data_IF_276058244026
#
_entry.id   IF_276058244026
#
_cell.length_a   1.000
_cell.length_b   1.000
_cell.length_c   1.000
_cell.angle_alpha   90.00
_cell.angle_beta   90.00
_cell.angle_gamma   90.00
#
_symmetry.space_group_name_H-M   'P 1'
#
loop_
_entity.id
_entity.type
_entity.pdbx_description
1 polymer ?
#
# COMPACT_ATOMS: atom_id res chain seq x y z
N UNK A 1 20.66 -16.65 -0.02
CA UNK A 1 21.26 -15.43 0.98
C UNK A 1 19.89 -14.69 0.89
N UNK A 2 19.28 -14.33 1.66
CA UNK A 2 18.28 -13.91 2.18
C UNK A 2 18.61 -12.07 1.85
N UNK A 3 17.74 -11.18 1.70
CA UNK A 3 17.83 -10.03 1.57
C UNK A 3 18.40 -9.33 2.52
N UNK A 4 17.55 -9.58 3.65
CA UNK A 4 18.15 -9.26 5.20
C UNK A 4 19.89 -9.45 5.36
N UNK A 5 20.06 -10.90 4.74
CA UNK A 5 21.13 -11.26 5.24
C UNK A 5 22.90 -10.31 4.45
N UNK A 6 21.88 -9.85 3.19
CA UNK A 6 23.23 -9.21 2.42
C UNK A 6 23.18 -7.80 3.01
N UNK A 7 22.07 -7.40 3.37
CA UNK A 7 22.43 -5.74 4.38
C UNK A 7 23.24 -5.81 5.21
N UNK A 8 22.72 -7.04 6.23
CA UNK A 8 23.58 -7.00 7.70
C UNK A 8 25.35 -7.46 7.04
N UNK A 9 25.54 -7.85 6.14
CA UNK A 9 26.82 -8.39 6.20
C UNK A 9 27.01 -6.76 5.08
N UNK A 10 26.65 -6.14 4.57
CA UNK A 10 27.20 -4.80 4.04
C UNK A 10 27.63 -3.96 5.06
N UNK A 11 26.55 -3.97 6.12
CA UNK A 11 26.90 -3.40 7.26
C UNK A 11 27.75 -3.11 8.02
N UNK A 12 27.73 -4.44 7.94
CA UNK A 12 29.05 -5.00 8.97
C UNK A 12 30.43 -4.81 8.78
N UNK A 13 30.77 -5.05 7.21
CA UNK A 13 31.89 -4.84 6.34
C UNK A 13 32.00 -3.13 6.69
N UNK A 14 31.05 -2.26 6.48
CA UNK A 14 31.42 -0.82 6.24
C UNK A 14 31.37 -0.49 7.45
N UNK A 15 30.89 -1.17 8.61
CA UNK A 15 31.34 -0.48 10.18
C UNK A 15 32.85 -0.88 10.27
N UNK A 16 32.92 -2.10 9.84
CA UNK A 16 34.36 -3.08 10.45
C UNK A 16 35.78 -2.00 9.57
N UNK A 17 35.39 -1.52 8.21
CA UNK A 17 36.20 -0.64 7.66
C UNK A 17 36.26 0.95 7.79
N UNK A 18 34.98 1.71 8.30
CA UNK A 18 35.47 2.71 9.43
C UNK A 18 36.40 1.97 10.88
N UNK A 19 36.13 1.25 11.14
CA UNK A 19 36.81 1.22 12.70
C UNK A 19 38.13 1.19 11.99
N UNK A 20 38.55 0.38 11.13
CA UNK A 20 40.17 0.32 10.17
C UNK A 20 40.77 1.54 10.14
N UNK A 21 40.12 2.40 9.98
CA UNK A 21 40.53 3.84 9.40
C UNK A 21 40.35 4.97 10.53
N UNK A 22 39.42 4.54 11.59
CA UNK A 22 39.51 5.65 12.65
C UNK A 22 40.67 5.24 13.64
N UNK A 23 40.81 3.55 13.51
CA UNK A 23 42.49 3.28 14.19
C UNK A 23 43.32 3.68 13.79
N UNK A 24 43.76 3.87 12.31
CA UNK A 24 44.56 4.10 11.88
C UNK A 24 45.52 5.85 12.38
N UNK A 25 44.93 6.90 12.15
CA UNK A 25 45.55 8.15 12.10
C UNK A 25 46.05 8.46 13.70
N UNK A 26 44.82 8.12 14.42
CA UNK A 26 45.21 8.40 15.89
C UNK A 26 46.33 7.24 16.63
N UNK A 27 46.02 6.17 15.92
CA UNK A 27 46.90 5.17 16.48
C UNK A 27 48.68 5.64 16.33
N UNK A 28 48.65 5.90 14.98
CA UNK A 28 50.10 5.83 14.31
C UNK A 28 50.24 7.72 14.91
N UNK A 29 49.73 8.43 15.45
CA UNK A 29 49.89 9.76 15.86
C UNK A 29 50.35 9.22 17.63
N UNK A 30 49.45 8.68 18.40
CA UNK A 30 50.10 7.95 19.39
C UNK A 30 51.15 6.85 19.71
N UNK A 31 51.77 6.43 18.39
CA UNK A 31 53.15 5.50 18.53
C UNK A 31 53.88 6.13 18.16
N UNK A 32 53.80 7.50 17.17
CA UNK A 32 55.14 8.20 16.86
C UNK A 32 55.41 9.62 18.62
N UNK A 33 54.26 9.60 19.30
CA UNK A 33 54.75 10.15 20.55
C UNK A 33 55.12 9.66 21.60
N UNK A 34 54.40 8.22 21.83
CA UNK A 34 55.17 6.84 22.07
C UNK A 34 56.59 7.32 21.91
N UNK A 35 57.08 7.09 20.82
CA UNK A 35 58.58 6.76 20.48
C UNK A 35 59.31 7.90 21.01
N UNK A 36 58.07 8.93 20.23
CA UNK A 36 59.06 10.69 20.73
C UNK A 36 59.58 10.48 22.35
N UNK A 37 58.94 10.26 23.34
CA UNK A 37 58.84 9.91 24.85
C UNK A 37 59.90 8.73 25.23
N UNK A 38 59.85 7.66 24.34
CA UNK A 38 60.77 6.77 24.20
C UNK A 38 62.63 7.20 24.05
N UNK A 39 62.66 7.99 23.15
CA UNK A 39 63.55 8.47 22.82
C UNK A 39 64.46 9.35 23.33
N UNK A 40 63.71 10.42 24.92
CA UNK A 40 64.05 10.81 25.46
C UNK A 40 64.85 9.98 26.53
N UNK A 41 64.63 9.27 26.63
CA UNK A 41 65.31 8.13 27.44
C UNK A 41 66.66 7.63 27.22
N UNK A 42 67.65 7.57 27.78
CA UNK A 42 69.15 7.27 27.68
C UNK A 42 69.34 5.65 27.46
N UNK A 43 67.98 4.53 27.40
CA UNK A 43 68.73 3.46 27.44
C UNK A 43 68.20 2.83 26.19
N UNK A 44 67.95 3.81 25.13
CA UNK A 44 67.15 3.49 23.85
C UNK A 44 67.99 3.81 22.82
N UNK A 45 68.41 2.88 22.08
CA UNK A 45 69.22 2.91 20.72
C UNK A 45 68.09 4.17 19.42
N UNK A 46 69.32 5.40 19.71
CA UNK A 46 68.28 6.55 19.54
C UNK A 46 68.05 6.72 17.79
N UNK A 47 68.79 5.72 17.11
CA UNK A 47 68.84 5.40 15.40
C UNK A 47 67.70 4.88 15.17
N UNK A 48 67.48 3.77 15.73
CA UNK A 48 66.48 2.52 15.35
C UNK A 48 64.80 3.22 15.91
N UNK A 49 64.54 4.40 16.60
CA UNK A 49 63.49 5.37 17.25
C UNK A 49 63.43 5.80 16.00
N UNK A 50 64.62 7.04 15.36
CA UNK A 50 64.58 7.53 14.46
C UNK A 50 63.66 7.17 13.29
N UNK A 51 64.61 6.30 13.28
CA UNK A 51 63.95 5.18 11.86
C UNK A 51 62.36 4.42 12.01
N UNK A 52 61.95 4.68 13.37
CA UNK A 52 60.90 3.87 12.95
C UNK A 52 59.97 5.41 12.68
N UNK A 53 60.37 6.55 14.02
CA UNK A 53 59.49 7.83 13.35
C UNK A 53 59.40 7.85 11.72
N UNK A 54 60.66 8.18 11.27
CA UNK A 54 60.70 8.31 9.72
C UNK A 54 59.39 7.77 8.98
N UNK A 55 59.23 6.29 8.84
CA UNK A 55 58.84 5.26 8.96
C UNK A 55 57.55 5.56 9.30
N UNK A 56 56.53 5.54 9.94
CA UNK A 56 55.13 5.95 10.81
C UNK A 56 54.74 7.64 9.81
N UNK A 57 55.75 8.11 9.99
CA UNK A 57 55.46 9.67 9.09
C UNK A 57 55.42 9.69 7.62
N UNK A 58 56.31 8.94 6.88
CA UNK A 58 55.94 8.55 5.69
C UNK A 58 54.52 7.65 5.57
N UNK A 59 54.04 6.76 6.24
CA UNK A 59 52.52 5.84 6.59
C UNK A 59 52.04 6.74 7.12
N UNK A 60 51.54 7.60 7.63
CA UNK A 60 50.67 9.17 7.84
C UNK A 60 50.73 10.16 6.77
N UNK A 61 51.52 10.25 6.20
CA UNK A 61 51.62 10.85 4.58
C UNK A 61 50.68 10.23 3.29
N UNK A 62 51.05 8.86 3.52
CA UNK A 62 50.30 7.95 2.46
C UNK A 62 48.80 8.21 2.86
N UNK A 63 48.93 8.42 4.03
CA UNK A 63 47.14 8.02 4.20
C UNK A 63 46.46 9.28 4.15
N UNK A 64 46.97 10.42 4.52
CA UNK A 64 46.63 11.97 4.17
C UNK A 64 46.33 11.98 2.95
N UNK A 65 47.23 11.23 2.19
CA UNK A 65 47.18 11.51 0.09
C UNK A 65 46.02 10.87 -0.28
N UNK A 66 45.64 9.75 0.38
CA UNK A 66 44.67 9.02 0.27
C UNK A 66 43.12 9.52 0.70
N UNK A 67 43.40 10.45 1.72
CA UNK A 67 42.17 10.85 2.30
C UNK A 67 41.82 11.78 1.42
N UNK A 68 42.78 12.68 1.15
CA UNK A 68 42.70 14.11 0.00
C UNK A 68 42.23 13.55 -1.53
N UNK A 69 42.43 12.06 -1.95
CA UNK A 69 41.77 11.53 -3.26
C UNK A 69 40.56 11.50 -2.75
N UNK A 70 40.28 10.76 -1.73
CA UNK A 70 38.91 10.32 -1.67
C UNK A 70 37.72 11.39 -1.65
N UNK A 71 38.39 12.54 -0.73
CA UNK A 71 37.80 13.75 -0.28
C UNK A 71 37.03 14.69 -1.95
N UNK A 72 37.99 14.39 -2.74
CA UNK A 72 38.13 15.31 -4.47
C UNK A 72 37.05 14.10 -5.09
N UNK A 73 36.74 13.04 -4.65
CA UNK A 73 36.17 11.76 -5.30
C UNK A 73 34.76 12.24 -5.17
N UNK A 74 34.52 12.07 -3.14
CA UNK A 74 33.74 12.69 -3.01
C UNK A 74 32.17 13.55 -3.72
N UNK A 75 33.24 14.66 -3.92
CA UNK A 75 32.68 16.12 -4.04
C UNK A 75 32.57 16.09 -5.30
N UNK A 76 33.22 15.53 -6.53
CA UNK A 76 32.75 15.20 -7.87
C UNK A 76 31.57 13.49 -8.01
N UNK A 77 31.25 12.88 -7.25
CA UNK A 77 29.97 12.54 -7.12
C UNK A 77 28.64 13.16 -6.70
N UNK A 78 29.16 13.91 -5.08
CA UNK A 78 28.38 15.23 -4.90
C UNK A 78 27.58 15.97 -5.66
N UNK A 79 28.72 16.34 -6.97
CA UNK A 79 28.34 17.25 -7.39
C UNK A 79 26.91 15.91 -9.21
N UNK A 80 27.75 15.10 -9.43
CA UNK A 80 26.85 13.81 -10.19
C UNK A 80 25.51 13.79 -9.83
N UNK A 81 25.50 13.88 -8.13
CA UNK A 81 23.96 13.15 -7.53
C UNK A 81 22.69 14.36 -7.87
N UNK A 82 23.86 15.72 -7.13
CA UNK A 82 22.97 17.17 -7.38
C UNK A 82 22.42 17.27 -8.89
N UNK A 83 23.38 16.58 -10.29
CA UNK A 83 22.81 17.05 -11.36
C UNK A 83 21.96 15.85 -11.91
N UNK A 84 21.64 14.44 -10.92
CA UNK A 84 20.83 13.73 -11.52
C UNK A 84 19.06 14.11 -10.59
N UNK A 85 19.54 14.66 -9.34
CA UNK A 85 18.80 14.66 -8.54
C UNK A 85 17.54 16.16 -9.44
N UNK A 86 18.49 17.05 -10.01
CA UNK A 86 17.43 17.96 -11.33
C UNK A 86 17.03 17.52 -12.34
N UNK A 87 17.40 16.59 -12.86
CA UNK A 87 17.10 15.65 -13.91
C UNK A 87 15.90 14.76 -13.08
N UNK A 88 15.81 14.60 -12.50
CA UNK A 88 14.64 13.55 -11.97
C UNK A 88 13.73 14.67 -11.57
N UNK A 89 13.80 15.64 -11.09
CA UNK A 89 12.83 16.91 -10.72
C UNK A 89 11.92 17.58 -12.17
N UNK A 90 12.92 17.50 -13.36
CA UNK A 90 12.56 17.97 -14.03
C UNK A 90 11.67 16.96 -14.97
N UNK A 91 11.70 15.68 -15.15
CA UNK A 91 11.24 14.82 -15.32
C UNK A 91 9.71 14.84 -14.98
N UNK A 92 9.95 14.69 -13.44
CA UNK A 92 8.62 14.54 -12.47
C UNK A 92 7.19 15.64 -12.91
N UNK A 93 7.89 16.71 -13.07
CA UNK A 93 7.32 17.69 -13.30
C UNK A 93 7.04 18.09 -15.19
N UNK A 94 7.76 17.17 -16.18
CA UNK A 94 6.97 17.15 -17.13
C UNK A 94 6.55 15.99 -17.14
N UNK A 95 6.26 14.73 -16.76
CA UNK A 95 5.43 14.02 -16.21
C UNK A 95 3.69 14.51 -15.92
N UNK A 96 3.92 15.21 -14.66
CA UNK A 96 2.87 16.18 -14.42
C UNK A 96 2.54 17.42 -15.07
N UNK A 97 3.43 17.41 -16.49
CA UNK A 97 2.62 18.32 -17.14
C UNK A 97 2.15 17.75 -18.33
N UNK A 98 2.26 16.17 -18.59
CA UNK A 98 1.89 15.58 -19.42
C UNK A 98 0.66 14.63 -19.42
N UNK A 99 0.48 14.24 -17.72
CA UNK A 99 -0.52 13.99 -17.38
C UNK A 99 -2.03 15.14 -17.03
N UNK A 100 -2.37 15.20 -18.43
CA UNK A 100 -2.94 16.51 -18.63
C UNK A 100 -4.42 16.01 -18.24
N UNK A 101 -4.75 17.70 -17.40
CA UNK A 101 -5.84 17.60 -16.85
C UNK A 101 -7.17 17.45 -18.22
N UNK A 102 -7.12 17.53 -19.36
CA UNK A 102 -7.66 17.31 -20.38
C UNK A 102 -8.28 15.81 -20.25
N UNK A 103 -7.28 14.85 -19.66
CA UNK A 103 -7.41 13.47 -19.66
C UNK A 103 -8.01 12.59 -18.66
N UNK A 104 -7.76 13.28 -17.67
CA UNK A 104 -8.68 13.27 -15.87
C UNK A 104 -10.12 13.86 -16.58
N UNK A 105 -10.17 15.22 -16.62
CA UNK A 105 -11.75 15.46 -17.37
C UNK A 105 -12.53 14.53 -18.52
N UNK A 106 -11.86 13.94 -19.34
CA UNK A 106 -12.42 13.28 -20.01
C UNK A 106 -12.63 12.10 -19.32
N UNK A 107 -11.85 11.09 -18.78
CA UNK A 107 -12.01 9.64 -18.02
C UNK A 107 -13.00 10.43 -16.83
N UNK A 108 -13.74 11.45 -16.12
CA UNK A 108 -14.42 11.65 -15.33
C UNK A 108 -15.89 11.76 -16.36
N UNK A 109 -16.11 12.42 -17.35
CA UNK A 109 -16.91 12.42 -18.41
C UNK A 109 -17.19 11.49 -18.70
N UNK A 110 -16.54 10.47 -19.07
CA UNK A 110 -16.74 9.27 -19.86
C UNK A 110 -17.44 7.92 -18.38
N UNK A 111 -16.37 8.26 -17.22
CA UNK A 111 -17.13 7.31 -15.72
C UNK A 111 -18.93 7.59 -15.16
N UNK A 112 -19.05 9.32 -15.61
CA UNK A 112 -20.04 9.60 -15.59
C UNK A 112 -21.09 9.39 -16.36
N UNK A 113 -21.14 9.07 -17.90
CA UNK A 113 -21.83 8.80 -18.88
C UNK A 113 -22.19 6.98 -18.69
N UNK A 114 -21.02 6.51 -18.28
CA UNK A 114 -20.98 5.07 -17.88
C UNK A 114 -21.95 4.63 -16.91
N UNK A 115 -22.03 5.25 -15.54
CA UNK A 115 -22.65 5.12 -14.68
C UNK A 115 -23.90 5.58 -14.85
N UNK A 116 -24.32 6.68 -15.75
CA UNK A 116 -26.02 7.05 -16.00
C UNK A 116 -26.08 5.98 -16.99
N UNK A 117 -25.61 5.12 -18.03
CA UNK A 117 -26.09 3.98 -18.49
C UNK A 117 -26.47 2.69 -18.25
N UNK A 118 -25.46 2.56 -17.29
CA UNK A 118 -25.73 1.91 -15.71
C UNK A 118 -27.16 1.39 -14.97
N UNK A 119 -27.08 2.58 -14.26
CA UNK A 119 -28.34 3.34 -13.58
C UNK A 119 -29.79 3.37 -14.94
N UNK A 120 -29.70 3.52 -15.65
CA UNK A 120 -30.48 3.40 -16.70
C UNK A 120 -30.66 1.82 -16.99
N UNK A 121 -30.02 1.12 -17.80
CA UNK A 121 -29.96 -0.54 -17.97
C UNK A 121 -30.80 -1.01 -16.47
N UNK A 122 -30.35 -0.72 -15.43
CA UNK A 122 -30.98 -0.99 -13.96
C UNK A 122 -32.36 -0.95 -13.90
N UNK A 123 -32.16 0.43 -14.24
CA UNK A 123 -33.99 0.59 -13.85
C UNK A 123 -35.14 0.30 -15.30
N UNK A 124 -34.60 0.23 -16.16
CA UNK A 124 -35.18 -0.34 -17.56
C UNK A 124 -35.59 -2.34 -16.65
N UNK A 125 -34.45 -2.81 -16.74
CA UNK A 125 -34.43 -4.40 -15.80
C UNK A 125 -35.67 -4.36 -14.81
N UNK A 126 -35.62 -3.52 -13.78
CA UNK A 126 -36.20 -3.43 -12.66
C UNK A 126 -38.44 -2.99 -12.88
N UNK A 127 -38.02 -2.39 -14.17
CA UNK A 127 -39.45 -2.26 -15.02
C UNK A 127 -40.06 -3.21 -15.47
N UNK A 128 -39.01 -3.68 -15.89
CA UNK A 128 -39.02 -5.13 -17.17
C UNK A 128 -39.87 -6.62 -15.87
N UNK A 129 -38.90 -6.31 -15.10
CA UNK A 129 -38.84 -7.27 -13.66
C UNK A 129 -40.89 -7.16 -13.53
N UNK A 130 -41.19 -6.01 -13.20
CA UNK A 130 -42.45 -5.41 -12.56
C UNK A 130 -43.57 -5.90 -13.50
N UNK A 131 -43.91 -5.70 -14.81
CA UNK A 131 -44.69 -5.81 -15.81
C UNK A 131 -44.22 -7.14 -16.00
N UNK A 132 -43.54 -7.97 -16.15
CA UNK A 132 -43.49 -9.71 -16.23
C UNK A 132 -43.99 -10.45 -14.67
N UNK A 133 -43.77 -9.40 -13.36
CA UNK A 133 -44.73 -10.29 -12.21
C UNK A 133 -46.19 -9.86 -12.46
N UNK A 134 -47.09 -10.46 -12.51
CA UNK A 134 -48.37 -9.58 -12.61
C UNK A 134 -48.82 -9.74 -11.06
N UNK A 135 -49.19 -8.56 -10.71
CA UNK A 135 -50.10 -8.43 -9.26
C UNK A 135 -50.51 -9.70 -8.69
N UNK A 136 -49.68 -10.48 -7.34
CA UNK A 136 -50.20 -11.20 -6.86
C UNK A 136 -51.80 -11.79 -7.06
N UNK A 137 -51.29 -13.06 -7.28
CA UNK A 137 -51.92 -14.58 -7.42
C UNK A 137 -52.77 -14.52 -6.22
N UNK A 138 -53.40 -13.79 -5.75
CA UNK A 138 -54.81 -13.86 -4.79
C UNK A 138 -56.30 -13.43 -5.23
N UNK A 139 -56.57 -14.56 -6.02
CA UNK A 139 -57.77 -14.81 -6.60
C UNK A 139 -58.36 -15.77 -7.51
N UNK A 140 -57.24 -16.32 -7.73
CA UNK A 140 -57.44 -17.15 -9.26
C UNK A 140 -57.81 -18.68 -8.90
N UNK A 141 -58.51 -19.20 -9.20
CA UNK A 141 -59.40 -20.45 -9.39
C UNK A 141 -58.13 -21.32 -9.60
N UNK A 142 -58.53 -22.68 -8.91
CA UNK A 142 -57.50 -23.85 -9.22
C UNK A 142 -57.11 -24.06 -10.42
N UNK A 143 -58.36 -24.39 -11.51
CA UNK A 143 -58.05 -24.75 -12.88
C UNK A 143 -57.41 -23.35 -13.47
N UNK A 144 -57.34 -22.12 -13.09
CA UNK A 144 -56.35 -21.13 -13.86
C UNK A 144 -54.75 -21.39 -13.63
N UNK A 145 -54.54 -21.85 -12.21
CA UNK A 145 -53.03 -22.67 -12.06
C UNK A 145 -52.50 -22.88 -12.45
N UNK A 146 -53.52 -24.23 -12.94
CA UNK A 146 -52.95 -25.42 -13.14
C UNK A 146 -52.90 -25.19 -15.01
N UNK A 147 -53.20 -24.30 -15.92
CA UNK A 147 -52.96 -23.85 -16.95
C UNK A 147 -51.96 -23.13 -17.22
N UNK A 148 -51.61 -22.24 -15.99
CA UNK A 148 -50.69 -21.24 -16.08
C UNK A 148 -49.00 -21.93 -15.86
N UNK A 149 -49.18 -23.18 -14.55
CA UNK A 149 -48.08 -24.20 -14.25
C UNK A 149 -47.65 -24.78 -15.99
N UNK A 150 -48.95 -25.49 -16.89
CA UNK A 150 -48.66 -25.49 -18.10
C UNK A 150 -47.92 -24.98 -19.04
N UNK A 151 -48.61 -23.78 -18.89
CA UNK A 151 -47.63 -22.29 -19.96
C UNK A 151 -46.66 -22.29 -19.36
N UNK A 152 -45.93 -22.23 -17.73
CA UNK A 152 -44.81 -21.92 -17.39
C UNK A 152 -43.76 -23.43 -17.77
N UNK A 153 -43.96 -24.77 -18.22
CA UNK A 153 -43.18 -25.39 -18.32
C UNK A 153 -43.09 -25.57 -19.38
N UNK A 154 -44.19 -25.26 -20.36
CA UNK A 154 -43.52 -24.69 -21.71
C UNK A 154 -42.23 -23.57 -22.26
N UNK A 155 -42.37 -22.68 -21.23
CA UNK A 155 -41.76 -21.50 -21.14
C UNK A 155 -40.05 -22.07 -20.65
N UNK A 156 -40.13 -22.67 -19.71
CA UNK A 156 -38.44 -23.26 -18.99
C UNK A 156 -37.91 -24.24 -20.48
N UNK A 157 -38.98 -24.71 -21.44
CA UNK A 157 -38.49 -25.69 -22.43
C UNK A 157 -37.40 -24.57 -23.12
N UNK A 158 -37.95 -23.76 -23.51
CA UNK A 158 -37.24 -22.61 -24.57
C UNK A 158 -36.58 -21.71 -23.64
N UNK A 159 -36.68 -21.61 -22.88
CA UNK A 159 -35.45 -20.54 -21.99
C UNK A 159 -34.20 -21.43 -21.50
N UNK A 160 -34.56 -23.12 -21.71
CA UNK A 160 -33.32 -23.50 -20.73
C UNK A 160 -32.43 -23.52 -21.70
N UNK A 161 -32.13 -23.33 -23.31
CA UNK A 161 -31.22 -23.22 -23.92
C UNK A 161 -30.13 -21.99 -24.04
N UNK A 162 -31.36 -20.55 -23.84
CA UNK A 162 -30.43 -19.21 -23.84
C UNK A 162 -30.20 -18.99 -22.62
N UNK A 163 -30.56 -19.34 -21.77
CA UNK A 163 -30.13 -18.93 -20.06
C UNK A 163 -30.28 -19.93 -19.42
N UNK A 164 -29.37 -20.77 -18.63
CA UNK A 164 -29.61 -21.87 -17.36
C UNK A 164 -30.30 -20.54 -16.42
N UNK A 165 -29.69 -20.28 -15.90
CA UNK A 165 -29.73 -19.23 -15.21
C UNK A 165 -31.21 -18.73 -14.80
N UNK A 166 -31.74 -18.47 -15.89
CA UNK A 166 -32.92 -18.06 -16.17
C UNK A 166 -34.23 -19.28 -15.58
N UNK A 167 -33.83 -20.12 -16.37
CA UNK A 167 -34.80 -21.42 -16.34
C UNK A 167 -34.63 -22.14 -14.66
N UNK A 168 -33.54 -21.91 -14.22
CA UNK A 168 -33.76 -22.91 -12.77
C UNK A 168 -34.67 -21.48 -11.98
N UNK A 169 -35.29 -20.30 -12.15
CA UNK A 169 -35.55 -19.43 -11.53
C UNK A 169 -36.92 -19.53 -11.59
N UNK A 170 -37.36 -20.51 -12.87
CA UNK A 170 -38.48 -20.18 -13.16
C UNK A 170 -39.35 -21.76 -12.80
N UNK A 171 -38.74 -22.54 -12.98
CA UNK A 171 -38.65 -23.84 -11.89
C UNK A 171 -39.18 -23.88 -10.56
N UNK A 172 -38.04 -22.85 -10.11
CA UNK A 172 -38.15 -22.45 -8.50
C UNK A 172 -39.53 -21.72 -8.49
N UNK A 173 -40.37 -21.11 -9.09
CA UNK A 173 -41.19 -20.72 -9.15
C UNK A 173 -42.69 -21.70 -9.04
N UNK A 174 -42.34 -22.56 -10.38
CA UNK A 174 -43.38 -23.87 -10.44
C UNK A 174 -43.61 -24.35 -9.19
N UNK A 175 -41.70 -24.99 -8.85
CA UNK A 175 -42.55 -25.68 -7.47
C UNK A 175 -43.44 -25.16 -6.20
N UNK A 176 -42.80 -23.29 -6.36
CA UNK A 176 -43.78 -22.30 -5.26
C UNK A 176 -45.30 -22.50 -5.56
N UNK A 177 -45.90 -22.85 -7.06
CA UNK A 177 -47.32 -22.64 -7.28
C UNK A 177 -48.12 -24.48 -7.09
N UNK A 178 -47.15 -25.02 -7.23
CA UNK A 178 -47.57 -26.45 -7.04
C UNK A 178 -47.53 -26.54 -5.62
N UNK A 179 -46.99 -26.38 -4.81
CA UNK A 179 -46.74 -26.16 -3.06
C UNK A 179 -48.17 -25.45 -2.53
N UNK A 180 -48.58 -24.57 -3.33
CA UNK A 180 -49.65 -23.85 -3.12
C UNK A 180 -50.75 -24.41 -3.29
N UNK A 181 -51.02 -25.20 -4.91
CA UNK A 181 -51.90 -25.91 -5.25
C UNK A 181 -52.26 -27.45 -4.20
N UNK A 182 -51.13 -27.58 -3.08
CA UNK A 182 -51.11 -28.76 -2.71
C UNK A 182 -51.40 -28.48 -1.09
N UNK A 183 -50.46 -27.17 -0.79
CA UNK A 183 -51.47 -26.58 0.82
C UNK A 183 -52.49 -25.91 0.83
N UNK A 184 -53.40 -25.62 -0.22
CA UNK A 184 -54.79 -25.12 -0.39
C UNK A 184 -55.69 -26.02 0.39
N UNK A 185 -55.28 -27.34 1.01
CA UNK A 185 -55.73 -27.92 2.06
C UNK A 185 -55.89 -28.16 3.46
N UNK A 186 -54.35 -27.51 3.83
CA UNK A 186 -53.78 -27.18 5.15
C UNK A 186 -53.17 -25.54 5.53
N UNK A 187 -53.68 -25.27 6.75
CA UNK A 187 -53.01 -24.35 7.63
C UNK A 187 -53.45 -22.91 7.27
N UNK A 188 -54.01 -21.95 8.04
CA UNK A 188 -54.37 -20.70 8.49
C UNK A 188 -52.90 -19.79 8.69
N UNK A 189 -53.14 -18.32 7.86
CA UNK A 189 -52.23 -17.56 8.09
C UNK A 189 -51.39 -17.67 9.49
N UNK A 190 -50.20 -17.73 9.82
CA UNK A 190 -49.32 -17.16 10.60
C UNK A 190 -49.14 -15.43 10.18
N UNK A 191 -49.90 -14.95 11.05
CA UNK A 191 -49.48 -13.69 11.03
C UNK A 191 -47.57 -13.23 11.67
N UNK A 192 -46.89 -12.91 10.62
CA UNK A 192 -45.20 -13.02 10.82
C UNK A 192 -45.12 -11.05 11.03
N UNK A 193 -44.90 -11.28 13.02
CA UNK A 193 -44.66 -9.84 13.72
C UNK A 193 -43.54 -9.51 12.82
N UNK A 194 -43.61 -8.04 12.43
CA UNK A 194 -42.85 -7.52 11.48
C UNK A 194 -41.30 -6.87 12.71
N UNK A 195 -40.42 -7.34 12.65
CA UNK A 195 -39.69 -7.12 13.53
C UNK A 195 -38.59 -5.94 12.32
N UNK A 196 -39.08 -4.74 12.82
CA UNK A 196 -38.06 -3.26 12.81
C UNK A 196 -36.65 -3.83 12.82
N UNK A 197 -35.80 -3.86 11.58
CA UNK A 197 -34.73 -3.87 11.65
C UNK A 197 -34.37 -2.59 11.01
N UNK A 198 -33.91 -2.09 11.91
CA UNK A 198 -33.07 -0.72 12.07
C UNK A 198 -31.85 -0.66 11.09
N UNK A 199 -31.97 0.15 9.79
CA UNK A 199 -31.05 -0.33 9.38
C UNK A 199 -30.08 1.23 9.82
N UNK A 200 -28.63 0.51 10.26
CA UNK A 200 -27.67 1.05 10.23
C UNK A 200 -26.66 1.59 9.30
N UNK A 201 -26.82 2.80 9.26
CA UNK A 201 -26.00 3.82 8.44
C UNK A 201 -24.82 3.93 8.43
N UNK A 202 -24.35 3.32 7.10
CA UNK A 202 -22.79 3.26 7.18
C UNK A 202 -21.91 4.12 7.58
N UNK A 203 -21.04 3.28 8.39
CA UNK A 203 -19.71 3.32 8.33
C UNK A 203 -18.24 3.08 7.42
N UNK A 204 -18.24 3.90 6.28
CA UNK A 204 -17.74 3.54 5.21
C UNK A 204 -15.96 2.81 5.59
N UNK A 205 -15.85 2.38 4.17
CA UNK A 205 -14.95 1.20 3.88
C UNK A 205 -13.34 2.14 4.12
N UNK A 206 -12.67 2.32 5.19
CA UNK A 206 -11.30 3.62 5.20
C UNK A 206 -10.19 2.44 4.00
N UNK A 207 -10.30 2.58 3.24
CA UNK A 207 -8.58 2.12 3.12
C UNK A 207 -7.91 2.48 3.93
N UNK A 208 -6.69 1.13 3.58
CA UNK A 208 -5.57 0.74 4.32
C UNK A 208 -4.58 2.04 4.41
N UNK A 209 -4.92 3.33 3.69
CA UNK A 209 -3.98 4.90 3.37
C UNK A 209 -4.02 5.66 4.92
N UNK A 210 -5.20 5.51 5.27
CA UNK A 210 -5.46 6.19 6.41
C UNK A 210 -5.13 6.57 7.79
N UNK A 211 -5.00 5.32 7.98
CA UNK A 211 -4.32 4.50 9.22
C UNK A 211 -2.55 4.91 9.42
N UNK A 212 -2.20 5.58 8.95
CA UNK A 212 -0.74 6.53 8.88
C UNK A 212 -0.45 7.44 9.00
N UNK A 213 -1.95 8.24 9.23
CA UNK A 213 -1.93 9.82 9.32
C UNK A 213 -2.10 10.28 10.64
N UNK A 214 -2.30 9.28 11.95
CA UNK A 214 -2.71 9.34 13.18
C UNK A 214 -1.65 9.48 14.33
N UNK A 215 -0.05 9.46 13.99
CA UNK A 215 0.91 9.27 14.96
C UNK A 215 1.86 10.38 14.98
N UNK A 216 1.48 11.55 14.75
CA UNK A 216 1.98 12.75 15.25
C UNK A 216 0.90 13.63 15.83
N UNK A 217 0.68 13.18 17.01
CA UNK A 217 0.63 14.57 18.34
C UNK A 217 1.30 15.63 18.57
N UNK A 218 1.11 16.91 18.16
CA UNK A 218 1.90 17.64 18.51
C UNK A 218 2.74 17.43 20.08
N UNK A 219 3.69 17.19 20.54
CA UNK A 219 4.51 16.93 21.55
C UNK A 219 4.34 18.24 22.41
N UNK A 220 3.77 18.58 23.51
CA UNK A 220 3.56 19.62 23.95
C UNK A 220 4.77 20.49 24.40
N UNK A 221 5.34 21.70 24.49
CA UNK A 221 6.22 22.58 24.27
C UNK A 221 7.41 21.98 26.07
N UNK A 222 8.86 21.90 26.16
CA UNK A 222 9.08 21.28 27.45
C UNK A 222 8.94 22.95 28.32
N UNK A 223 8.62 22.46 29.63
CA UNK A 223 8.31 23.41 30.84
C UNK A 223 10.21 23.97 30.74
N UNK A 224 9.61 25.73 31.10
CA UNK A 224 10.79 26.56 31.07
C UNK A 224 11.48 26.46 32.57
N UNK A 225 12.45 26.34 32.50
CA UNK A 225 13.12 26.24 33.45
C UNK A 225 13.57 27.85 34.25
N UNK A 226 12.82 27.81 35.94
CA UNK A 226 13.02 29.20 36.38
C UNK A 226 14.42 28.94 36.58
N UNK A 227 15.28 30.06 36.56
CA UNK A 227 16.32 29.99 37.11
C UNK A 227 16.16 31.09 38.11
N UNK A 228 16.88 30.72 38.84
CA UNK A 228 16.57 31.17 40.60
C UNK A 228 17.56 31.80 40.23
N UNK A 229 17.47 33.26 40.15
CA UNK A 229 18.69 34.13 41.07
C UNK A 229 18.96 33.99 41.85
N UNK A 230 19.72 33.67 43.02
CA UNK A 230 19.85 34.34 44.43
C UNK A 230 21.40 34.58 44.30
#
# INVERSE_FOLDING_TARGET
MGLKASQLLLRTAFLLEEQKKVFSRKEITKKINEIKYLAKQKKVPRLTLQKKIVHLEQQLKQVYELEKRLLREKKKENIKIGALKRQIKALHKRLEMSESPHFHKKVEKLSHLLGDQMARKETEKQVRAKTIIPPTVSGLSKPDLLARVEKLKLLVEKVRKEDPKHAELILARIQLIESKLQGAASTPLATGKHTMMMKSSGLGSKTFADLKIQKELPVPPPPKRVIGTK
#
